data_IF_663882476859
#
_entry.id   IF_663882476859
#
_cell.length_a   1.000
_cell.length_b   1.000
_cell.length_c   1.000
_cell.angle_alpha   90.00
_cell.angle_beta   90.00
_cell.angle_gamma   90.00
#
_symmetry.space_group_name_H-M   'P 1'
#
loop_
_entity.id
_entity.type
_entity.pdbx_description
1 polymer ?
#
# COMPACT_ATOMS: atom_id res chain seq x y z
N UNK A 1 -9.57 -5.05 14.88
CA UNK A 1 -9.35 -3.83 15.11
C UNK A 1 -10.29 -2.77 15.06
N UNK A 2 -12.34 -2.66 14.74
CA UNK A 2 -12.75 -2.18 14.96
C UNK A 2 -13.50 -2.34 16.54
N UNK A 3 -13.75 -3.45 17.04
CA UNK A 3 -13.59 -3.78 18.32
C UNK A 3 -12.84 -3.46 19.18
N UNK A 4 -11.80 -2.75 18.71
CA UNK A 4 -10.31 -2.55 19.82
C UNK A 4 -10.53 -1.01 19.58
N UNK A 5 -11.30 -0.62 18.64
CA UNK A 5 -11.42 1.20 18.65
C UNK A 5 -12.62 1.35 20.01
N UNK A 6 -13.45 0.24 19.61
CA UNK A 6 -14.94 0.64 20.52
C UNK A 6 -14.45 0.58 21.85
N UNK A 7 -13.94 -0.47 21.87
CA UNK A 7 -12.64 -0.54 23.56
C UNK A 7 -12.49 0.54 23.90
N UNK A 8 -11.22 1.17 23.38
CA UNK A 8 -10.24 1.70 23.98
C UNK A 8 -10.60 3.45 23.63
N UNK A 9 -11.46 4.06 22.84
CA UNK A 9 -12.06 5.12 22.54
C UNK A 9 -11.27 6.08 21.88
N UNK A 10 -10.01 5.54 21.26
CA UNK A 10 -8.77 6.45 20.64
C UNK A 10 -8.81 6.21 18.64
N UNK A 11 -8.59 7.18 18.49
CA UNK A 11 -8.55 6.84 17.10
C UNK A 11 -7.57 6.20 16.06
N UNK A 12 -6.57 5.90 16.58
CA UNK A 12 -5.20 5.13 15.92
C UNK A 12 -6.03 3.54 15.73
N UNK A 13 -6.81 3.15 16.07
CA UNK A 13 -7.46 2.00 15.65
C UNK A 13 -8.17 2.20 14.89
N UNK A 14 -8.83 3.05 14.86
CA UNK A 14 -10.03 3.15 13.49
C UNK A 14 -8.97 4.20 12.36
N UNK A 15 -8.16 4.35 12.27
CA UNK A 15 -7.29 4.60 11.27
C UNK A 15 -6.74 3.64 10.30
N UNK A 16 -6.18 2.65 11.25
CA UNK A 16 -5.92 0.76 10.50
C UNK A 16 -6.52 0.38 10.49
N UNK A 17 -7.74 0.58 10.72
CA UNK A 17 -9.48 -0.02 10.40
C UNK A 17 -9.50 -0.10 8.85
N UNK A 18 -9.35 1.36 8.76
CA UNK A 18 -9.52 2.04 7.08
C UNK A 18 -8.71 2.00 6.45
N UNK A 19 -7.45 1.66 6.79
CA UNK A 19 -6.07 1.38 5.97
C UNK A 19 -6.75 -0.40 5.44
N UNK A 20 -6.88 -1.00 6.49
CA UNK A 20 -7.09 -2.70 5.65
C UNK A 20 -8.48 -2.98 5.47
N UNK A 21 -9.88 -1.91 5.21
CA UNK A 21 -10.55 -2.10 4.61
C UNK A 21 -10.38 -1.27 3.36
N UNK A 22 -9.43 -0.37 3.08
CA UNK A 22 -9.43 0.31 1.40
C UNK A 22 -8.78 -0.85 1.26
N UNK A 23 -7.32 -1.32 1.43
CA UNK A 23 -6.18 -2.35 0.90
C UNK A 23 -7.73 -3.94 0.50
N UNK A 24 -8.49 -4.14 1.16
CA UNK A 24 -9.36 -5.16 0.84
C UNK A 24 -10.04 -5.10 0.25
N UNK A 25 -10.74 -3.86 -0.31
CA UNK A 25 -11.69 -3.18 -1.38
C UNK A 25 -10.91 -3.06 -2.46
N UNK A 26 -9.27 -2.70 -2.65
CA UNK A 26 -8.76 -2.69 -3.51
C UNK A 26 -8.38 -3.98 -4.26
N UNK A 27 -8.22 -5.31 -3.52
CA UNK A 27 -7.63 -6.53 -3.49
C UNK A 27 -8.91 -6.54 -4.13
N UNK A 28 -10.05 -7.07 -3.87
CA UNK A 28 -11.61 -7.16 -4.30
C UNK A 28 -11.75 -7.23 -5.72
N UNK A 29 -11.72 -5.43 -5.65
CA UNK A 29 -11.86 -4.68 -7.15
C UNK A 29 -11.03 -5.48 -8.03
N UNK A 30 -9.41 -5.37 -7.86
CA UNK A 30 -8.68 -6.00 -8.69
C UNK A 30 -9.11 -7.10 -8.96
N UNK A 31 -9.01 -7.75 -8.01
CA UNK A 31 -9.90 -9.89 -8.32
C UNK A 31 -10.84 -9.35 -9.20
N UNK A 32 -11.95 -8.62 -8.89
CA UNK A 32 -13.27 -8.47 -9.55
C UNK A 32 -12.64 -8.37 -11.35
N UNK A 33 -12.07 -7.38 -11.63
CA UNK A 33 -11.23 -7.13 -12.93
C UNK A 33 -10.70 -7.37 -13.44
N UNK A 34 -9.59 -8.22 -12.86
CA UNK A 34 -8.73 -9.69 -13.16
C UNK A 34 -9.72 -11.48 -13.90
N UNK A 35 -11.10 -11.31 -13.08
CA UNK A 35 -11.61 -12.50 -13.23
C UNK A 35 -12.84 -11.96 -14.62
N UNK A 36 -12.92 -11.04 -14.97
CA UNK A 36 -13.51 -10.58 -16.39
C UNK A 36 -12.78 -11.00 -17.40
N UNK A 37 -11.41 -10.85 -17.56
CA UNK A 37 -10.49 -10.78 -18.34
C UNK A 37 -10.05 -12.04 -18.17
N UNK A 38 -9.78 -13.18 -17.33
CA UNK A 38 -10.13 -14.48 -17.78
C UNK A 38 -11.39 -15.21 -17.91
N UNK A 39 -12.88 -14.81 -17.86
CA UNK A 39 -13.68 -15.71 -18.27
C UNK A 39 -13.91 -15.23 -19.81
N UNK A 40 -13.56 -13.99 -20.11
CA UNK A 40 -13.86 -13.02 -21.54
C UNK A 40 -12.74 -13.29 -22.85
N UNK A 41 -11.36 -13.59 -21.62
CA UNK A 41 -10.37 -13.53 -23.01
C UNK A 41 -9.51 -12.35 -23.38
N UNK A 42 -10.54 -10.88 -22.70
CA UNK A 42 -10.01 -9.88 -23.13
C UNK A 42 -10.48 -9.05 -21.70
N UNK A 43 -9.38 -7.83 -21.74
CA UNK A 43 -9.64 -6.59 -20.78
C UNK A 43 -10.94 -5.51 -21.53
N UNK A 44 -11.90 -5.96 -20.20
CA UNK A 44 -12.95 -5.11 -21.12
C UNK A 44 -13.96 -4.09 -19.99
N UNK A 45 -14.53 -3.35 -19.80
CA UNK A 45 -15.15 -2.65 -18.96
C UNK A 45 -14.77 -2.36 -17.71
N UNK A 46 -15.54 -3.51 -16.83
CA UNK A 46 -15.08 -3.61 -15.67
C UNK A 46 -13.56 -3.67 -15.23
N UNK A 47 -12.30 -4.29 -15.52
CA UNK A 47 -10.97 -4.09 -15.96
C UNK A 47 -10.71 -2.63 -15.94
N UNK A 48 -11.03 -1.93 -16.78
CA UNK A 48 -11.03 -0.57 -17.07
C UNK A 48 -11.18 0.27 -15.83
N UNK A 49 -12.33 0.24 -15.13
CA UNK A 49 -12.81 0.55 -13.74
C UNK A 49 -11.67 0.08 -12.66
N UNK A 50 -12.05 -1.20 -12.88
CA UNK A 50 -11.48 -1.70 -11.21
C UNK A 50 -10.15 -1.57 -11.18
N UNK A 51 -9.02 -1.07 -11.85
CA UNK A 51 -7.51 -0.18 -11.82
C UNK A 51 -7.72 0.59 -11.11
N UNK A 52 -7.79 1.64 -11.88
CA UNK A 52 -7.69 2.86 -11.45
C UNK A 52 -8.77 2.79 -9.96
N UNK A 53 -9.46 2.10 -10.06
CA UNK A 53 -10.52 2.06 -8.42
C UNK A 53 -9.43 1.93 -7.36
N UNK A 54 -8.67 0.65 -7.75
CA UNK A 54 -8.02 -0.32 -6.74
C UNK A 54 -6.87 0.66 -6.16
N UNK A 55 -6.04 1.40 -7.28
CA UNK A 55 -4.85 2.17 -7.09
C UNK A 55 -5.19 3.67 -6.58
N UNK A 56 -6.40 4.07 -6.78
CA UNK A 56 -7.52 4.82 -5.63
C UNK A 56 -7.21 4.79 -4.51
N UNK A 57 -8.01 3.55 -4.27
CA UNK A 57 -8.28 2.97 -2.54
C UNK A 57 -6.09 3.21 -2.03
N UNK A 58 -5.65 2.46 -2.42
CA UNK A 58 -3.88 2.19 -1.95
C UNK A 58 -3.75 3.62 -1.58
N UNK A 59 -3.55 4.63 -2.53
CA UNK A 59 -3.62 6.11 -2.31
C UNK A 59 -4.29 6.87 -1.00
N UNK A 60 -5.77 6.28 -1.37
CA UNK A 60 -6.24 6.52 0.07
C UNK A 60 -5.82 6.10 1.76
N UNK A 61 -5.68 4.96 1.39
CA UNK A 61 -4.76 3.85 2.30
C UNK A 61 -3.65 4.40 2.84
N UNK A 62 -2.68 4.59 1.94
CA UNK A 62 -1.16 5.74 2.39
C UNK A 62 -1.84 6.44 2.94
N UNK A 63 -2.36 7.57 2.78
CA UNK A 63 -2.71 8.67 3.51
C UNK A 63 -3.24 8.57 4.95
N UNK A 64 -4.13 7.09 4.99
CA UNK A 64 -4.72 7.39 6.39
C UNK A 64 -3.38 6.44 7.39
N UNK A 65 -2.84 5.65 6.69
CA UNK A 65 -1.37 5.06 7.12
C UNK A 65 -0.50 6.07 7.55
N UNK A 66 -0.82 7.11 6.50
CA UNK A 66 0.32 8.28 7.46
C UNK A 66 -0.68 8.91 8.60
N UNK A 67 -1.43 9.17 8.56
CA UNK A 67 -2.32 10.13 9.47
C UNK A 67 -2.17 9.70 10.82
N UNK A 68 -2.50 7.91 11.15
CA UNK A 68 -2.00 6.87 11.57
C UNK A 68 -0.69 6.88 12.25
N UNK A 69 0.28 6.95 11.26
CA UNK A 69 1.91 7.22 11.87
C UNK A 69 1.51 8.63 12.74
N UNK A 70 1.23 9.60 11.74
CA UNK A 70 1.61 10.98 12.56
C UNK A 70 1.12 11.00 13.75
N UNK A 71 -0.01 10.60 14.54
CA UNK A 71 -1.00 10.41 15.52
C UNK A 71 0.39 9.68 16.39
N UNK A 72 0.83 8.86 16.25
CA UNK A 72 1.21 7.86 17.17
C UNK A 72 3.04 8.25 17.78
N UNK A 73 3.46 9.18 16.42
CA UNK A 73 4.67 9.58 16.43
C UNK A 73 4.84 10.98 16.83
N UNK A 74 3.46 12.14 16.50
CA UNK A 74 3.49 13.05 16.69
C UNK A 74 4.46 13.64 15.73
N UNK A 75 5.14 13.04 14.47
CA UNK A 75 5.78 13.33 13.78
C UNK A 75 4.95 13.63 12.45
N UNK A 76 5.72 14.37 11.05
CA UNK A 76 5.09 14.65 9.67
C UNK A 76 3.52 15.51 9.88
N UNK A 77 3.55 16.73 10.59
CA UNK A 77 2.10 17.43 10.29
C UNK A 77 2.09 18.28 9.06
N UNK A 78 3.17 18.90 8.51
CA UNK A 78 3.45 19.72 7.74
C UNK A 78 3.54 18.55 6.27
N UNK A 79 4.11 17.69 6.80
CA UNK A 79 3.66 17.03 5.02
C UNK A 79 2.57 16.21 4.97
N UNK A 80 1.36 16.25 5.44
CA UNK A 80 -0.03 15.56 4.85
C UNK A 80 -0.72 15.99 4.29
N UNK A 81 -0.46 17.78 4.37
CA UNK A 81 -1.52 18.35 3.24
C UNK A 81 -0.67 17.99 1.77
N UNK A 82 0.76 18.46 1.35
CA UNK A 82 1.15 18.00 0.70
C UNK A 82 0.83 16.45 -0.13
N UNK A 83 0.81 15.18 0.64
CA UNK A 83 0.56 14.08 0.70
C UNK A 83 -0.73 13.70 -0.08
N UNK A 84 -1.69 14.72 0.49
CA UNK A 84 -3.38 14.21 -0.09
C UNK A 84 -3.28 15.29 -1.22
N UNK A 85 -2.44 16.40 -1.46
CA UNK A 85 -2.79 17.07 -2.26
C UNK A 85 -2.12 16.12 -3.66
N UNK A 86 -1.05 15.83 -3.56
CA UNK A 86 -0.58 14.87 -4.71
C UNK A 86 -1.33 13.69 -5.10
N UNK A 87 -1.49 13.29 -3.91
CA UNK A 87 -2.55 11.82 -3.94
C UNK A 87 -3.70 11.89 -4.59
N UNK A 88 -4.42 13.23 -4.38
CA UNK A 88 -5.36 14.00 -5.17
C UNK A 88 -5.60 13.89 -6.26
N UNK A 89 -4.46 14.48 -7.47
CA UNK A 89 -3.69 14.60 -8.77
C UNK A 89 -3.87 13.37 -9.22
N UNK A 90 -3.05 12.19 -8.51
CA UNK A 90 -2.53 10.85 -8.93
C UNK A 90 -4.06 10.34 -9.58
N UNK A 91 -4.78 10.49 -8.46
CA UNK A 91 -6.25 9.73 -8.41
C UNK A 91 -7.23 10.42 -9.61
N UNK A 92 -7.09 11.63 -10.08
CA UNK A 92 -7.72 12.24 -11.17
C UNK A 92 -6.90 11.51 -12.53
N UNK A 93 -5.73 11.59 -12.29
CA UNK A 93 -5.18 11.23 -14.12
C UNK A 93 -5.48 9.76 -13.66
N UNK A 94 -5.17 8.93 -12.80
CA UNK A 94 -5.80 7.21 -13.16
C UNK A 94 -6.95 7.34 -14.00
N UNK A 95 -8.18 8.26 -13.74
CA UNK A 95 -9.46 8.12 -14.22
C UNK A 95 -9.86 9.00 -15.57
N UNK A 96 -8.48 9.32 -16.46
CA UNK A 96 -8.43 9.99 -17.25
C UNK A 96 -8.92 9.02 -18.61
N UNK A 97 -8.95 9.15 -19.70
CA UNK A 97 -9.10 8.00 -20.66
C UNK A 97 -7.78 7.55 -21.69
N UNK A 98 -6.83 8.73 -21.43
CA UNK A 98 -5.45 8.41 -21.99
C UNK A 98 -4.88 7.22 -21.78
N UNK A 99 -5.29 6.57 -20.29
CA UNK A 99 -4.58 5.44 -19.53
C UNK A 99 -4.76 3.97 -20.06
N UNK A 100 -5.72 4.39 -21.04
CA UNK A 100 -5.85 3.16 -21.78
C UNK A 100 -5.92 1.83 -21.17
N UNK A 101 -6.30 1.71 -20.04
CA UNK A 101 -6.77 0.42 -19.19
C UNK A 101 -7.05 -0.42 -20.29
N UNK A 102 -6.48 -1.58 -19.82
CA UNK A 102 -8.16 -3.16 -20.73
C UNK A 102 -7.90 -2.31 -22.30
N UNK A 103 -7.34 -1.49 -23.31
CA UNK A 103 -7.40 -1.38 -24.60
C UNK A 103 -6.02 -1.76 -25.29
N UNK A 104 -6.48 -2.69 -26.21
CA UNK A 104 -4.97 -3.11 -27.04
C UNK A 104 -4.33 -2.54 -27.97
N UNK A 105 -2.49 -2.91 -27.58
CA UNK A 105 -2.00 -2.61 -28.07
C UNK A 105 -1.82 -1.26 -29.37
N UNK A 106 -2.62 -2.15 -30.24
CA UNK A 106 -2.85 -1.44 -31.59
C UNK A 106 -3.78 -0.25 -31.93
N UNK A 107 -4.32 -0.05 -31.04
CA UNK A 107 -5.56 0.91 -30.82
C UNK A 107 -4.76 2.32 -30.47
N UNK A 108 -3.52 2.04 -29.53
CA UNK A 108 -2.38 3.55 -29.12
C UNK A 108 -1.46 3.75 -29.75
N UNK A 109 -1.06 2.76 -30.50
CA UNK A 109 0.66 2.45 -31.37
C UNK A 109 1.22 3.91 -31.73
N UNK A 110 2.01 4.21 -30.70
CA UNK A 110 2.76 5.73 -31.33
C UNK A 110 2.38 6.79 -30.23
N UNK A 111 0.71 6.71 -29.65
CA UNK A 111 0.71 7.52 -28.40
C UNK A 111 1.46 7.16 -27.37
N UNK A 112 1.05 8.72 -26.37
CA UNK A 112 2.05 8.85 -25.16
C UNK A 112 1.32 7.68 -24.37
N UNK A 113 2.33 6.72 -24.12
CA UNK A 113 1.94 5.49 -22.96
C UNK A 113 1.40 6.58 -21.58
N UNK A 114 0.65 6.95 -20.88
CA UNK A 114 0.73 7.70 -19.97
C UNK A 114 0.68 6.54 -18.73
N UNK A 115 -0.02 5.43 -18.93
CA UNK A 115 -0.27 4.12 -18.09
C UNK A 115 0.76 3.81 -17.95
N UNK A 116 2.10 3.82 -18.16
CA UNK A 116 3.81 3.22 -17.54
C UNK A 116 3.76 4.82 -16.30
N UNK A 117 3.64 5.73 -16.73
CA UNK A 117 3.63 7.57 -16.23
C UNK A 117 2.86 7.04 -14.87
N UNK A 118 2.05 6.81 -14.67
CA UNK A 118 0.84 6.51 -13.71
C UNK A 118 0.68 5.94 -12.83
N UNK A 119 0.95 4.52 -13.07
CA UNK A 119 1.41 3.19 -12.33
C UNK A 119 2.98 3.80 -11.68
N UNK A 120 4.06 4.21 -12.38
CA UNK A 120 5.14 4.52 -11.73
C UNK A 120 4.91 5.23 -10.63
N UNK A 121 3.84 6.60 -10.68
CA UNK A 121 3.46 7.85 -9.99
C UNK A 121 3.08 7.08 -8.55
N UNK A 122 1.70 5.79 -9.12
CA UNK A 122 1.75 5.87 -7.83
C UNK A 122 2.41 4.97 -6.66
N UNK A 123 3.52 3.91 -7.37
CA UNK A 123 4.37 3.22 -6.58
C UNK A 123 5.36 4.28 -6.32
N UNK A 124 6.32 5.01 -6.46
CA UNK A 124 6.67 6.41 -5.98
C UNK A 124 6.43 7.09 -5.00
N UNK A 125 4.44 7.10 -4.77
CA UNK A 125 4.56 7.73 -4.19
C UNK A 125 4.21 7.48 -2.65
N UNK A 126 3.67 5.67 -2.58
CA UNK A 126 3.72 4.93 -1.96
C UNK A 126 4.91 4.55 -1.00
N UNK A 127 5.98 4.54 -1.60
CA UNK A 127 7.51 4.93 -1.46
C UNK A 127 7.69 6.14 -0.35
N UNK A 128 7.48 7.14 -0.90
CA UNK A 128 7.57 8.28 -0.30
C UNK A 128 6.92 8.14 1.38
N UNK A 129 5.61 7.90 1.16
CA UNK A 129 4.77 7.64 2.27
C UNK A 129 5.52 6.13 2.80
N UNK A 130 6.16 5.12 2.67
CA UNK A 130 6.63 4.23 3.60
C UNK A 130 7.77 4.52 4.31
N UNK A 131 8.78 5.53 3.53
CA UNK A 131 10.02 5.34 3.99
C UNK A 131 9.38 6.88 4.72
N UNK A 132 8.76 7.71 4.88
CA UNK A 132 8.56 8.45 5.69
C UNK A 132 8.31 7.84 6.77
N UNK A 133 7.18 7.10 6.61
CA UNK A 133 6.51 6.51 8.13
C UNK A 133 7.67 5.64 9.05
N UNK A 134 8.31 4.75 7.92
CA UNK A 134 10.22 4.29 8.62
C UNK A 134 11.15 5.11 9.11
N UNK A 135 11.06 6.83 8.74
CA UNK A 135 12.14 7.15 8.94
C UNK A 135 11.35 8.23 10.32
N UNK A 136 9.90 8.39 10.77
CA UNK A 136 9.19 9.11 12.00
C UNK A 136 9.36 7.64 12.81
N UNK A 137 9.12 6.61 12.18
CA UNK A 137 9.27 5.67 13.59
C UNK A 137 10.66 4.78 14.19
N UNK A 138 11.72 4.99 13.16
CA UNK A 138 13.10 5.11 13.69
C UNK A 138 13.75 6.08 14.58
N UNK A 139 13.17 7.69 14.17
CA UNK A 139 13.07 8.46 15.11
C UNK A 139 12.56 8.81 16.68
N UNK A 140 11.12 8.79 16.22
CA UNK A 140 10.37 7.84 17.96
C UNK A 140 11.19 7.05 18.40
N UNK A 141 11.55 6.06 18.24
CA UNK A 141 11.56 4.53 18.56
C UNK A 141 12.85 4.78 19.37
N UNK A 142 14.00 6.03 18.88
CA UNK A 142 15.15 6.40 19.97
C UNK A 142 14.70 7.68 21.16
N UNK A 143 13.54 8.17 20.77
CA UNK A 143 13.51 8.62 21.58
C UNK A 143 12.08 8.63 23.21
N UNK A 144 11.83 7.62 22.62
CA UNK A 144 10.84 6.53 23.95
C UNK A 144 11.65 5.74 24.76
N UNK A 145 11.61 5.62 25.83
CA UNK A 145 12.45 4.51 27.05
C UNK A 145 11.41 3.86 27.31
N UNK A 146 10.17 3.66 27.06
CA UNK A 146 8.87 2.70 27.65
C UNK A 146 9.28 1.14 26.17
N UNK A 147 9.56 0.37 26.54
CA UNK A 147 9.95 -0.98 25.78
C UNK A 147 8.83 -1.26 24.86
N UNK A 148 7.35 -1.20 25.01
CA UNK A 148 6.12 -1.23 24.47
C UNK A 148 6.39 -0.55 23.44
N UNK A 149 6.05 0.70 23.59
CA UNK A 149 6.26 1.26 22.87
C UNK A 149 7.68 1.34 22.05
N UNK A 150 8.06 1.06 22.25
CA UNK A 150 10.00 1.15 21.38
C UNK A 150 9.14 -0.19 20.28
N UNK A 151 8.81 -1.53 21.10
CA UNK A 151 8.70 -2.79 20.00
C UNK A 151 7.31 -2.37 19.45
N UNK A 152 6.35 -1.72 19.36
CA UNK A 152 5.36 -0.79 18.43
C UNK A 152 6.09 -0.19 17.49
N UNK A 153 6.60 0.47 17.50
CA UNK A 153 7.18 1.49 16.56
C UNK A 153 8.38 0.57 15.72
N UNK A 154 8.61 -0.74 15.88
CA UNK A 154 10.19 -1.38 15.67
C UNK A 154 9.11 -2.23 14.49
N UNK A 155 7.80 -2.73 14.88
CA UNK A 155 6.98 -3.47 14.32
C UNK A 155 6.12 -2.77 13.26
N UNK A 156 5.67 -1.71 14.05
CA UNK A 156 5.89 -0.32 12.37
C UNK A 156 6.43 0.18 11.77
N UNK A 157 8.01 -0.25 11.88
CA UNK A 157 8.60 0.30 10.79
C UNK A 157 9.19 -0.61 10.30
N UNK A 158 9.04 -2.60 10.34
CA UNK A 158 9.29 -3.51 9.64
C UNK A 158 8.00 -3.52 8.96
N UNK A 159 6.64 -3.11 8.96
CA UNK A 159 5.86 -3.55 8.03
C UNK A 159 6.11 -2.50 7.01
N UNK A 160 6.51 -1.39 7.32
CA UNK A 160 6.87 -0.50 6.17
C UNK A 160 8.03 -0.91 5.18
N UNK A 161 9.27 -1.28 6.19
CA UNK A 161 10.10 -2.11 5.25
C UNK A 161 9.65 -3.14 4.17
N UNK A 162 8.28 -3.98 4.83
CA UNK A 162 7.65 -5.15 4.20
C UNK A 162 6.92 -4.46 2.55
N UNK A 163 6.21 -3.51 2.80
CA UNK A 163 5.65 -2.73 1.77
C UNK A 163 6.68 -2.47 0.86
N UNK A 164 7.78 -1.91 1.23
CA UNK A 164 8.55 -1.29 0.37
C UNK A 164 9.71 -2.44 -0.98
N UNK A 165 9.38 -3.81 0.33
CA UNK A 165 10.01 -4.90 -0.08
C UNK A 165 8.79 -5.43 -1.08
N UNK A 166 7.61 -5.25 -0.94
CA UNK A 166 6.50 -6.07 -1.83
C UNK A 166 6.79 -5.53 -3.65
N UNK A 167 6.77 -3.68 -3.32
CA UNK A 167 6.99 -3.08 -4.36
C UNK A 167 7.90 -3.36 -5.18
N UNK A 168 9.15 -3.46 -4.34
CA UNK A 168 10.39 -4.04 -4.88
C UNK A 168 10.44 -5.12 -6.08
N UNK A 169 9.70 -6.40 -5.46
CA UNK A 169 9.91 -7.38 -6.18
C UNK A 169 8.29 -7.28 -7.13
N UNK A 170 7.48 -6.64 -7.23
CA UNK A 170 6.52 -6.10 -8.83
C UNK A 170 7.61 -5.63 -9.71
N UNK A 171 8.73 -4.48 -9.19
CA UNK A 171 9.50 -3.59 -10.39
C UNK A 171 10.66 -5.21 -10.79
N UNK A 172 10.90 -5.71 -10.19
CA UNK A 172 11.82 -7.40 -9.93
C UNK A 172 11.01 -7.89 -11.42
N UNK A 173 9.52 -8.12 -10.70
CA UNK A 173 8.95 -9.06 -11.98
C UNK A 173 8.73 -8.59 -13.16
N UNK A 174 8.28 -7.34 -12.97
CA UNK A 174 7.73 -6.60 -14.56
C UNK A 174 9.68 -6.37 -15.45
N UNK A 175 10.75 -6.43 -14.99
CA UNK A 175 11.76 -5.71 -15.63
C UNK A 175 12.12 -7.39 -16.08
N UNK A 176 12.11 -8.30 -15.04
CA UNK A 176 12.49 -9.95 -15.33
C UNK A 176 11.44 -9.76 -16.82
N UNK A 177 10.05 -9.66 -16.65
CA UNK A 177 9.26 -10.19 -18.15
C UNK A 177 9.55 -9.35 -18.90
N UNK A 178 9.97 -8.22 -19.09
CA UNK A 178 10.45 -7.38 -20.28
C UNK A 178 11.54 -7.46 -20.69
N UNK A 179 12.58 -7.71 -20.26
CA UNK A 179 13.81 -8.31 -20.60
C UNK A 179 13.99 -9.64 -21.16
N UNK A 180 13.83 -10.13 -20.87
CA UNK A 180 13.94 -12.25 -20.53
C UNK A 180 12.63 -12.64 -21.60
N UNK A 181 11.17 -12.03 -21.71
CA UNK A 181 9.67 -12.64 -22.18
C UNK A 181 9.48 -13.96 -21.41
N UNK A 182 9.78 -13.26 -20.15
CA UNK A 182 9.71 -14.68 -19.23
C UNK A 182 7.92 -14.98 -19.46
N UNK A 183 7.51 -16.09 -19.58
CA UNK A 183 6.01 -16.43 -19.75
C UNK A 183 5.21 -16.37 -18.57
N UNK A 184 4.60 -15.08 -18.62
CA UNK A 184 3.79 -15.33 -16.99
C UNK A 184 4.46 -14.67 -16.17
N UNK A 185 3.98 -14.35 -14.39
CA UNK A 185 4.03 -14.06 -13.46
C UNK A 185 5.53 -15.41 -13.14
N UNK A 186 6.51 -14.01 -12.33
CA UNK A 186 7.70 -15.07 -11.67
C UNK A 186 7.62 -15.03 -10.17
N UNK A 187 8.94 -15.91 -9.70
CA UNK A 187 8.67 -16.38 -8.38
C UNK A 187 8.78 -14.50 -7.87
N UNK A 188 9.61 -13.75 -8.38
CA UNK A 188 9.00 -12.29 -7.62
C UNK A 188 7.60 -12.03 -6.76
N UNK A 189 6.51 -12.50 -8.03
CA UNK A 189 5.24 -12.04 -7.32
C UNK A 189 4.96 -12.96 -6.34
N UNK A 190 5.28 -14.12 -6.04
CA UNK A 190 5.24 -14.89 -4.74
C UNK A 190 5.91 -14.35 -3.89
N UNK A 191 6.50 -13.79 -3.95
CA UNK A 191 7.96 -13.42 -2.61
C UNK A 191 7.30 -12.10 -2.22
N UNK A 192 6.51 -10.95 -3.28
CA UNK A 192 5.75 -10.29 -2.98
C UNK A 192 4.94 -10.26 -1.94
N UNK A 193 3.87 -11.41 -2.46
CA UNK A 193 2.61 -11.75 -1.30
C UNK A 193 3.14 -11.77 0.13
N UNK A 194 4.48 -12.70 -0.19
CA UNK A 194 5.26 -13.06 1.58
C UNK A 194 5.13 -11.23 2.20
N UNK A 195 6.03 -10.89 1.26
CA UNK A 195 5.76 -9.13 1.80
C UNK A 195 4.74 -8.51 2.40
N UNK A 196 3.48 -8.81 1.55
CA UNK A 196 1.93 -7.84 1.67
C UNK A 196 1.44 -8.90 3.39
N UNK A 197 1.57 -9.93 3.00
CA UNK A 197 1.28 -10.74 4.46
C UNK A 197 2.43 -10.62 5.75
N UNK A 198 3.25 -10.38 6.05
CA UNK A 198 4.24 -9.79 6.94
C UNK A 198 3.76 -8.24 6.75
N UNK A 199 3.80 -7.30 6.35
CA UNK A 199 3.06 -6.17 6.61
C UNK A 199 1.76 -6.00 7.30
N UNK A 200 0.62 -6.93 6.49
CA UNK A 200 -0.28 -7.29 7.96
C UNK A 200 -0.41 -7.55 9.08
N UNK A 201 0.42 -8.76 9.38
CA UNK A 201 0.91 -8.94 10.14
C UNK A 201 1.85 -7.82 11.53
N UNK A 202 2.98 -7.44 10.93
CA UNK A 202 3.49 -6.21 11.53
C UNK A 202 2.90 -5.02 12.08
N UNK A 203 1.96 -4.86 11.04
CA UNK A 203 0.69 -3.46 11.17
C UNK A 203 0.15 -3.63 12.39
N UNK A 204 -0.44 -4.93 11.94
CA UNK A 204 -1.64 -5.00 13.24
C UNK A 204 -0.98 -5.48 14.69
N UNK A 205 0.19 -6.22 14.91
CA UNK A 205 0.45 -6.53 16.02
C UNK A 205 1.41 -5.14 16.59
N UNK A 206 1.84 -4.15 15.43
CA UNK A 206 2.07 -2.97 16.13
C UNK A 206 1.18 -2.10 17.12
N UNK A 207 0.24 -2.25 16.81
CA UNK A 207 -0.84 -1.46 17.48
C UNK A 207 -1.86 -2.43 18.62
N UNK A 208 -1.65 -3.21 18.52
CA UNK A 208 -2.80 -4.79 19.04
C UNK A 208 -2.02 -4.96 20.41
N UNK A 209 -0.80 -5.64 19.57
CA UNK A 209 0.09 -6.07 20.92
C UNK A 209 -0.27 -7.07 21.92
N UNK A 210 -1.01 -8.27 21.26
CA UNK A 210 -1.55 -9.49 22.12
C UNK A 210 -0.59 -9.66 23.30
N UNK A 211 -1.00 -10.17 24.48
CA UNK A 211 -0.32 -10.55 25.72
C UNK A 211 0.60 -11.15 25.62
N UNK A 212 1.01 -12.18 24.76
CA UNK A 212 2.20 -13.07 24.51
C UNK A 212 3.07 -12.51 23.99
N UNK A 213 2.94 -11.29 23.58
CA UNK A 213 3.83 -10.84 23.07
C UNK A 213 4.55 -9.49 23.74
N UNK A 214 3.84 -8.87 24.46
CA UNK A 214 3.64 -7.98 25.46
C UNK A 214 4.29 -8.79 26.90
N UNK A 215 3.86 -9.55 27.14
CA UNK A 215 4.89 -10.93 28.02
C UNK A 215 6.74 -11.34 27.58
N UNK A 216 6.63 -11.16 26.26
CA UNK A 216 7.78 -11.37 26.12
C UNK A 216 8.76 -10.10 26.00
N UNK A 217 7.82 -8.91 25.49
CA UNK A 217 8.77 -7.93 25.92
C UNK A 217 9.15 -7.37 27.41
N UNK A 218 8.37 -7.75 28.31
CA UNK A 218 8.66 -7.27 29.63
C UNK A 218 9.31 -8.22 30.59
N UNK A 219 9.53 -9.53 30.01
CA UNK A 219 10.64 -9.91 30.30
C UNK A 219 12.14 -9.85 29.75
#
# INVERSE_FOLDING_TARGET
>A
MIKKWRERKVNPPLYLSIVFILLAIALISLTIGLSEAVFSGFFKEIYRISLPFSYSMIIIADIFLFVFAKVITGKGKKALLPLIIFGAVIIVVLFLPWNWWGVPPEDYVGQLNIRLYTTLSVILYSYIVYIFIAGFCRKARKQTEDAKTKAGLSLLFLSMMSMIGFFLMFIADTLLITLTDHPGYSEFIYIAWIFAILFYIFTYLSLVMPKWLVERIEK
#
